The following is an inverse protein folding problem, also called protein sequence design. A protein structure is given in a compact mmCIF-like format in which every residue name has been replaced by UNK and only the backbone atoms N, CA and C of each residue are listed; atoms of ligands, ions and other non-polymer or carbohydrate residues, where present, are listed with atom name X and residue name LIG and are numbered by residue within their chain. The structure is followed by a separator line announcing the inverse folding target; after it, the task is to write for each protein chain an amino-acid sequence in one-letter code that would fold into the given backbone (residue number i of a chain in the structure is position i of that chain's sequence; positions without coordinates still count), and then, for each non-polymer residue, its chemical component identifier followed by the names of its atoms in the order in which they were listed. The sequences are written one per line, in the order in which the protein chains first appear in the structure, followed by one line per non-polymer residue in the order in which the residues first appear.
data_IF_608916971582
#
_entry.id   IF_608916971582
#
_cell.length_a   1.000
_cell.length_b   1.000
_cell.length_c   1.000
_cell.angle_alpha   90.00
_cell.angle_beta   90.00
_cell.angle_gamma   90.00
#
_symmetry.space_group_name_H-M   'P 1'
#
loop_
_entity.id
_entity.type
_entity.pdbx_description
1 polymer ?
#
# COMPACT_ATOMS: atom_id res chain seq x y z
N UNK A 1 8.11 -6.23 -4.93
CA UNK A 1 9.45 -4.93 -4.16
C UNK A 1 8.53 -4.16 -4.18
N UNK A 2 7.86 -3.50 -2.73
CA UNK A 2 6.78 -1.99 -2.52
C UNK A 2 8.55 -1.01 -2.14
N UNK A 3 8.40 -0.35 -2.85
CA UNK A 3 9.02 1.08 -2.46
C UNK A 3 8.15 1.94 -1.47
N UNK A 4 8.97 2.53 -0.49
CA UNK A 4 8.27 3.59 0.78
C UNK A 4 8.12 4.48 -0.23
N UNK A 5 6.73 5.04 0.12
CA UNK A 5 6.44 6.45 -0.29
C UNK A 5 7.75 7.42 0.64
N UNK A 6 7.96 8.12 -0.54
CA UNK A 6 8.78 9.51 -0.49
C UNK A 6 10.49 9.10 -0.72
N UNK A 7 10.81 9.86 -1.91
CA UNK A 7 12.21 9.83 -2.33
C UNK A 7 13.46 9.50 -1.56
N UNK A 8 13.31 9.04 -0.28
CA UNK A 8 14.46 8.70 0.82
C UNK A 8 13.66 7.63 1.32
N UNK A 9 12.54 6.85 1.21
CA UNK A 9 12.15 6.06 2.04
C UNK A 9 11.54 6.68 2.87
N UNK A 10 10.32 7.50 2.95
CA UNK A 10 9.68 8.58 3.87
C UNK A 10 8.74 7.20 5.01
N UNK A 11 8.73 7.84 5.97
CA UNK A 11 7.61 7.42 7.29
C UNK A 11 6.71 6.75 7.24
N UNK A 12 6.00 6.81 5.81
CA UNK A 12 4.57 6.17 5.58
C UNK A 12 4.71 4.75 4.70
N UNK A 13 4.78 3.62 5.06
CA UNK A 13 4.41 2.72 3.67
C UNK A 13 3.09 2.89 3.40
N UNK A 14 3.02 2.20 1.90
CA UNK A 14 2.21 2.24 0.50
C UNK A 14 0.94 1.27 1.07
N UNK A 15 1.30 0.39 2.12
CA UNK A 15 0.10 -0.60 2.79
C UNK A 15 -0.22 0.71 3.96
N UNK A 16 -2.10 0.69 3.61
CA UNK A 16 -2.52 1.52 4.95
C UNK A 16 -2.39 0.13 6.40
N UNK A 17 -2.04 0.63 7.09
CA UNK A 17 -1.90 0.01 8.82
C UNK A 17 -3.14 -0.54 9.10
N UNK A 18 -4.31 0.20 9.11
CA UNK A 18 -5.54 -0.39 9.46
C UNK A 18 -5.86 -1.05 8.83
N UNK A 19 -5.36 -1.67 7.92
CA UNK A 19 -6.11 -2.71 6.88
C UNK A 19 -5.28 -3.72 7.22
N UNK A 20 -4.08 -3.93 8.04
CA UNK A 20 -3.39 -5.18 8.31
C UNK A 20 -4.11 -5.99 9.21
N UNK A 21 -3.98 -7.26 9.00
CA UNK A 21 -4.37 -8.29 10.02
C UNK A 21 -2.83 -9.29 10.74
N UNK A 22 -2.45 -8.95 10.13
CA UNK A 22 -1.35 -10.01 10.44
C UNK A 22 0.51 -9.67 9.47
N UNK A 23 1.36 -9.44 10.61
CA UNK A 23 2.53 -9.21 9.83
C UNK A 23 3.44 -10.45 10.39
N UNK A 24 4.51 -11.44 9.67
CA UNK A 24 5.07 -12.12 10.19
C UNK A 24 6.72 -12.05 9.44
N UNK A 25 7.74 -11.64 10.49
CA UNK A 25 9.20 -11.34 10.06
C UNK A 25 10.09 -12.23 10.14
N UNK A 26 10.57 -12.88 8.90
CA UNK A 26 11.19 -14.44 9.19
C UNK A 26 12.99 -13.92 8.61
N UNK A 27 13.50 -14.01 9.28
CA UNK A 27 15.45 -13.33 9.47
C UNK A 27 15.82 -14.95 9.58
N UNK A 28 16.40 -15.12 8.43
CA UNK A 28 17.26 -16.68 8.38
C UNK A 28 16.35 -17.52 8.06
N UNK A 29 16.58 -18.31 8.45
CA UNK A 29 15.53 -19.96 8.48
C UNK A 29 14.34 -19.51 7.69
N UNK A 30 14.44 -19.51 6.10
CA UNK A 30 12.79 -19.28 5.22
C UNK A 30 12.12 -20.32 4.68
N UNK A 31 10.89 -20.08 5.39
CA UNK A 31 10.08 -21.43 4.62
C UNK A 31 10.12 -21.50 3.56
N UNK A 32 10.10 -22.99 2.74
CA UNK A 32 10.39 -23.17 1.32
C UNK A 32 9.68 -22.52 0.25
N UNK A 33 8.52 -22.06 0.78
CA UNK A 33 7.70 -20.92 -0.02
C UNK A 33 8.62 -19.70 -0.80
N UNK A 34 9.23 -18.83 0.24
CA UNK A 34 9.65 -18.04 -0.18
C UNK A 34 11.24 -18.35 -0.83
N UNK A 35 11.01 -18.88 -2.35
CA UNK A 35 12.25 -18.78 -3.32
C UNK A 35 12.43 -17.40 -3.27
N UNK A 36 14.36 -17.47 -3.77
CA UNK A 36 14.99 -16.23 -4.11
C UNK A 36 15.23 -15.02 -3.55
N UNK A 37 15.12 -15.43 -1.79
CA UNK A 37 15.26 -14.18 -0.68
C UNK A 37 16.71 -14.16 -0.23
N UNK A 38 17.32 -13.30 -0.22
CA UNK A 38 18.67 -12.98 0.20
C UNK A 38 18.61 -13.19 1.46
N UNK A 39 17.69 -12.37 2.05
CA UNK A 39 17.95 -11.85 3.75
C UNK A 39 16.62 -12.26 4.56
N UNK A 40 15.76 -11.54 4.44
CA UNK A 40 14.70 -11.55 5.19
C UNK A 40 13.52 -11.21 4.44
N UNK A 41 12.45 -11.85 5.05
CA UNK A 41 10.91 -11.63 4.57
C UNK A 41 10.07 -11.14 5.63
N UNK A 42 9.29 -10.27 5.10
CA UNK A 42 8.32 -9.45 5.56
C UNK A 42 6.76 -10.03 4.66
N UNK A 43 5.59 -11.11 5.67
CA UNK A 43 4.82 -11.57 4.97
C UNK A 43 3.25 -10.57 5.90
N UNK A 44 2.95 -10.19 4.80
CA UNK A 44 1.35 -8.94 5.13
C UNK A 44 0.23 -9.18 4.87
N UNK A 45 -0.47 -9.68 5.97
CA UNK A 45 -1.91 -10.24 5.24
C UNK A 45 -2.61 -9.38 5.71
N UNK A 46 -3.59 -8.80 5.15
CA UNK A 46 -4.45 -7.57 4.98
C UNK A 46 -5.77 -8.50 5.65
N UNK A 47 -6.51 -7.85 6.29
CA UNK A 47 -7.92 -8.30 6.63
C UNK A 47 -8.95 -8.46 5.59
N UNK A 48 -9.54 -9.22 5.98
CA UNK A 48 -10.73 -9.74 4.94
C UNK A 48 -11.94 -8.68 5.12
N UNK A 49 -12.68 -8.23 4.27
CA UNK A 49 -14.31 -7.18 5.08
C UNK A 49 -15.04 -7.99 5.24
N UNK A 50 -15.39 -7.14 6.35
CA UNK A 50 -16.82 -7.76 7.05
C UNK A 50 -17.65 -8.02 6.72
N UNK A 51 -18.06 -9.55 6.64
CA UNK A 51 -19.52 -10.14 5.82
C UNK A 51 -20.64 -9.78 6.58
N UNK A 52 -21.00 -8.95 7.14
CA UNK A 52 -22.09 -8.74 8.34
C UNK A 52 -22.14 -7.16 8.55
N UNK A 53 -21.25 -6.00 8.39
CA UNK A 53 -21.58 -5.26 8.38
C UNK A 53 -20.96 -4.07 7.24
N UNK A 54 -21.47 -3.27 6.89
CA UNK A 54 -20.54 -1.92 6.06
C UNK A 54 -19.80 -1.02 6.73
N UNK A 55 -18.55 -0.64 6.87
CA UNK A 55 -17.86 0.28 7.36
C UNK A 55 -17.19 1.63 6.40
N UNK A 56 -17.28 2.61 7.08
CA UNK A 56 -16.63 3.59 6.10
C UNK A 56 -16.04 4.33 6.84
N UNK A 57 -14.41 4.66 6.97
CA UNK A 57 -13.96 5.36 8.43
C UNK A 57 -12.99 6.15 7.29
N UNK A 58 -13.15 8.01 7.55
CA UNK A 58 -12.37 8.65 6.81
C UNK A 58 -11.41 8.91 8.34
N UNK A 59 -10.00 9.06 7.97
CA UNK A 59 -9.04 9.43 8.64
C UNK A 59 -8.45 10.92 8.10
N UNK A 60 -8.64 12.45 9.16
CA UNK A 60 -7.19 13.17 9.39
C UNK A 60 -6.46 13.07 10.03
N UNK A 61 -5.02 13.06 9.33
CA UNK A 61 -3.88 12.80 9.96
C UNK A 61 -3.22 14.21 9.79
N UNK A 62 -1.99 13.79 10.89
CA UNK A 62 -0.78 15.41 10.61
C UNK A 62 -0.63 15.97 9.33
N UNK A 63 -0.57 14.49 8.53
CA UNK A 63 0.47 14.76 6.93
C UNK A 63 -0.80 14.37 6.00
N UNK A 64 -1.69 13.57 6.00
CA UNK A 64 -2.31 12.38 5.44
C UNK A 64 -3.99 12.82 5.69
N UNK A 65 -4.64 13.09 4.30
CA UNK A 65 -6.53 12.78 4.95
C UNK A 65 -6.53 11.45 4.08
N UNK A 66 -7.30 10.30 4.23
CA UNK A 66 -7.81 9.19 4.21
C UNK A 66 -8.90 8.94 4.26
N UNK A 67 -9.43 8.23 3.24
CA UNK A 67 -11.01 7.06 3.58
C UNK A 67 -10.73 5.67 2.93
N UNK A 68 -11.37 4.69 4.22
CA UNK A 68 -11.04 3.27 4.10
C UNK A 68 -12.64 2.72 4.37
N UNK A 69 -12.81 1.77 3.78
CA UNK A 69 -13.97 0.99 4.03
C UNK A 69 -13.90 -0.45 3.75
N UNK A 70 -14.95 -1.24 4.46
CA UNK A 70 -14.84 -2.67 4.96
C UNK A 70 -16.15 -2.86 4.86
N UNK A 71 -16.68 -4.26 4.09
CA UNK A 71 -18.04 -4.57 4.64
C UNK A 71 -17.90 -5.83 3.34
N UNK A 72 -19.51 -5.59 2.99
CA UNK A 72 -19.93 -6.91 1.93
C UNK A 72 -20.65 -6.58 0.58
N UNK A 73 -20.42 -7.49 -0.06
CA UNK A 73 -21.78 -7.07 -1.01
C UNK A 73 -22.46 -8.51 -1.75
N UNK A 74 -24.17 -8.57 -0.95
CA UNK A 74 -24.67 -9.94 -0.93
C UNK A 74 -24.00 -10.44 0.32
N UNK A 75 -23.94 -11.88 -0.39
CA UNK A 75 -23.79 -12.87 0.84
C UNK A 75 -21.96 -13.95 0.43
N UNK A 76 -21.72 -13.09 -0.93
CA UNK A 76 -20.48 -13.99 -1.02
C UNK A 76 -19.68 -13.38 -1.40
N UNK A 77 -18.97 -12.04 -1.51
CA UNK A 77 -18.41 -10.88 -1.52
C UNK A 77 -18.25 -10.49 -0.48
N UNK A 78 -17.04 -10.11 -0.20
CA UNK A 78 -16.44 -8.92 0.60
C UNK A 78 -15.27 -7.96 0.42
N UNK A 79 -15.53 -7.31 0.39
CA UNK A 79 -14.58 -5.77 -0.07
C UNK A 79 -13.55 -5.57 1.24
N UNK A 80 -12.42 -5.00 1.18
CA UNK A 80 -11.57 -3.89 1.85
C UNK A 80 -10.83 -2.62 0.79
N UNK A 81 -10.80 -2.08 1.35
CA UNK A 81 -10.35 -0.63 0.34
C UNK A 81 -9.94 0.83 1.19
N UNK A 82 -8.79 1.20 0.90
CA UNK A 82 -8.04 2.20 1.32
C UNK A 82 -7.63 3.27 0.16
N UNK A 83 -7.83 4.76 0.28
CA UNK A 83 -7.25 5.36 -0.58
C UNK A 83 -6.62 6.72 0.75
N UNK A 84 -5.21 7.23 0.10
CA UNK A 84 -4.89 8.02 0.66
C UNK A 84 -4.31 9.28 0.15
N UNK A 85 -4.65 10.13 0.60
CA UNK A 85 -3.79 11.55 -0.37
C UNK A 85 -2.51 12.03 1.44
N UNK A 86 -1.80 12.64 0.54
CA UNK A 86 -0.78 13.63 1.54
C UNK A 86 -0.94 15.13 1.34
N UNK A 87 -1.23 15.77 2.34
CA UNK A 87 -0.83 17.18 2.32
C UNK A 87 0.25 17.68 3.13
N UNK A 88 1.42 17.26 2.75
CA UNK A 88 3.10 17.65 3.50
C UNK A 88 3.19 18.87 2.80
N UNK A 89 2.92 19.05 1.26
CA UNK A 89 3.88 19.99 0.59
C UNK A 89 3.07 21.31 1.12
N UNK A 90 1.78 21.10 1.29
CA UNK A 90 1.12 22.90 2.43
C UNK A 90 1.92 22.75 3.47
N UNK A 91 2.26 21.98 4.29
CA UNK A 91 3.17 22.00 5.32
C UNK A 91 4.42 22.67 4.79
N UNK A 92 5.17 21.56 4.13
CA UNK A 92 6.45 22.25 3.93
C UNK A 92 6.68 23.54 3.25
N UNK A 93 5.86 23.67 2.41
CA UNK A 93 6.14 25.15 1.62
C UNK A 93 5.93 26.28 2.93
N UNK A 94 4.47 25.99 3.87
CA UNK A 94 4.73 27.36 4.91
C UNK A 94 5.42 26.53 5.83
N UNK A 95 6.92 26.07 5.68
CA UNK A 95 7.68 25.70 6.91
C UNK A 95 9.31 26.65 6.37
N UNK A 96 9.06 27.06 4.59
CA UNK A 96 10.01 27.30 3.63
C UNK A 96 10.76 26.03 3.40
N UNK A 97 10.90 25.00 3.62
CA UNK A 97 11.66 23.68 3.00
C UNK A 97 11.47 23.56 1.85
N UNK A 98 13.00 23.10 1.27
CA UNK A 98 13.49 23.36 -0.24
C UNK A 98 12.67 22.11 -1.03
N UNK A 99 11.80 21.23 -0.45
CA UNK A 99 11.30 20.31 -1.44
C UNK A 99 9.67 19.89 -0.76
N UNK A 100 8.85 19.40 -1.49
CA UNK A 100 7.55 19.33 -1.03
C UNK A 100 7.17 18.23 -1.70
N UNK A 101 7.22 17.03 -1.09
CA UNK A 101 6.46 15.64 -0.87
C UNK A 101 4.80 15.53 -1.28
N UNK A 102 4.27 14.92 -2.02
CA UNK A 102 3.42 14.36 -2.27
C UNK A 102 3.03 13.07 -2.68
N UNK A 103 2.18 12.16 -1.99
CA UNK A 103 1.68 10.97 -2.32
C UNK A 103 -0.02 10.88 -2.28
N UNK A 104 -0.16 9.86 -3.23
CA UNK A 104 -1.61 9.37 -3.24
C UNK A 104 -1.18 8.13 -3.13
N UNK A 105 -1.73 7.50 -2.76
CA UNK A 105 -2.23 5.60 -2.30
C UNK A 105 -3.57 5.32 -2.41
N UNK A 106 -3.87 3.86 -2.75
CA UNK A 106 -4.74 3.38 -2.68
C UNK A 106 -4.31 1.67 -3.02
N UNK A 107 -5.23 1.25 -2.46
CA UNK A 107 -5.67 -0.15 -2.14
C UNK A 107 -6.83 -0.92 -2.29
N UNK A 108 -7.07 -2.22 -2.92
CA UNK A 108 -8.27 -2.61 -2.68
C UNK A 108 -8.29 -4.34 -2.72
N UNK A 109 -9.09 -4.76 -1.85
CA UNK A 109 -8.75 -6.36 -1.77
C UNK A 109 -10.19 -6.82 -2.03
N UNK A 110 -11.04 -7.84 -2.75
CA UNK A 110 -12.21 -8.33 -3.14
C UNK A 110 -11.85 -9.37 -2.87
N UNK A 111 -13.02 -10.29 -1.81
CA UNK A 111 -13.01 -11.70 -1.75
C UNK A 111 -14.13 -12.44 -2.42
N UNK A 112 -14.32 -13.28 -3.14
CA UNK A 112 -15.63 -14.00 -3.69
C UNK A 112 -15.66 -15.04 -3.21
N UNK A 113 -16.16 -15.72 -2.42
CA UNK A 113 -17.06 -17.72 -2.42
C UNK A 113 -17.70 -17.71 -3.18
N UNK A 114 -17.43 -18.64 -3.89
CA UNK A 114 -17.89 -19.43 -5.37
C UNK A 114 -18.72 -20.30 -4.54
N UNK A 115 -18.01 -21.04 -3.92
CA UNK A 115 -18.41 -22.42 -2.74
C UNK A 115 -18.69 -22.20 -1.92
N UNK A 116 -18.79 -23.38 -0.83
CA UNK A 116 -18.14 -23.55 0.41
C UNK A 116 -16.79 -24.00 0.55
N UNK A 117 -16.29 -24.66 -1.10
CA UNK A 117 -14.80 -25.20 -0.83
C UNK A 117 -14.29 -24.12 -1.70
N UNK A 118 -14.47 -23.24 -2.20
CA UNK A 118 -13.78 -22.14 -3.45
C UNK A 118 -13.99 -21.13 -3.20
N UNK A 119 -12.57 -20.16 -3.29
CA UNK A 119 -12.41 -18.59 -2.75
C UNK A 119 -11.77 -18.29 -4.24
N UNK A 120 -12.06 -16.71 -4.62
CA UNK A 120 -10.94 -16.34 -5.47
C UNK A 120 -10.78 -14.73 -4.65
N UNK A 121 -9.67 -14.22 -4.35
CA UNK A 121 -8.92 -13.31 -4.24
C UNK A 121 -8.45 -12.43 -4.75
N UNK A 122 -8.91 -11.26 -5.09
CA UNK A 122 -8.25 -10.32 -6.25
C UNK A 122 -7.99 -9.17 -5.29
N UNK A 123 -6.72 -8.52 -5.56
CA UNK A 123 -5.62 -7.54 -4.41
C UNK A 123 -5.29 -6.47 -5.38
N UNK A 124 -5.43 -5.05 -5.45
CA UNK A 124 -4.92 -4.32 -6.08
C UNK A 124 -3.92 -3.25 -5.34
N UNK A 125 -3.06 -2.50 -5.47
CA UNK A 125 -2.37 -1.72 -4.89
C UNK A 125 -2.02 -0.36 -6.04
N UNK A 126 -1.44 0.59 -5.38
CA UNK A 126 -1.30 1.29 -6.45
C UNK A 126 -0.50 2.80 -5.11
N UNK A 127 0.60 3.17 -5.97
CA UNK A 127 0.83 4.62 -5.27
C UNK A 127 1.87 5.60 -6.14
N UNK A 128 1.28 6.59 -6.17
CA UNK A 128 1.96 8.33 -7.18
C UNK A 128 2.80 8.30 -5.76
N UNK A 129 4.05 8.67 -6.31
CA UNK A 129 4.67 9.53 -5.03
C UNK A 129 5.78 10.71 -6.38
N UNK A 130 5.60 11.97 -5.32
CA UNK A 130 6.07 12.71 -6.26
C UNK A 130 6.84 13.88 -5.45
N UNK A 131 7.92 14.13 -5.54
CA UNK A 131 8.66 15.21 -4.64
C UNK A 131 9.10 16.67 -5.60
N UNK A 132 8.76 17.64 -5.32
CA UNK A 132 8.98 18.48 -6.27
C UNK A 132 9.71 19.78 -5.30
N UNK A 133 10.56 20.78 -6.54
CA UNK A 133 11.23 21.18 -5.42
C UNK A 133 10.85 22.90 -5.26
N UNK A 134 10.72 23.31 -4.25
CA UNK A 134 10.26 24.54 -3.73
C UNK A 134 11.20 25.81 -4.07
N UNK A 135 11.00 26.44 -5.32
CA UNK A 135 11.59 27.60 -5.57
C UNK A 135 11.01 28.50 -5.66
N UNK A 136 9.65 28.95 -4.61
CA UNK A 136 9.66 29.75 -4.22
C UNK A 136 10.57 30.87 -3.22
N UNK A 137 10.96 30.01 -2.44
CA UNK A 137 12.13 30.16 -1.57
C UNK A 137 13.23 30.37 -2.62
N UNK A 138 14.14 31.92 -1.48
CA UNK A 138 15.25 32.37 -2.49
C UNK A 138 16.26 32.21 -1.07
N UNK A 139 17.59 32.38 -1.05
CA UNK A 139 18.91 32.43 -0.30
C UNK A 139 20.08 31.13 -1.08
N UNK A 140 21.17 31.46 -0.55
CA UNK A 140 21.98 31.24 -1.16
C UNK A 140 22.69 29.53 -0.93
N UNK A 141 21.86 29.27 0.47
CA UNK A 141 21.78 27.93 1.28
C UNK A 141 20.67 27.49 0.41
N UNK A 142 19.45 27.66 -0.03
CA UNK A 142 18.24 27.00 -0.22
C UNK A 142 18.65 26.40 -1.83
N UNK A 143 19.46 27.65 -2.44
CA UNK A 143 19.99 27.50 -4.18
C UNK A 143 20.59 26.45 -3.87
N UNK A 144 21.93 26.48 -3.01
CA UNK A 144 22.66 24.76 -3.11
C UNK A 144 21.83 23.86 -2.60
N UNK A 145 21.22 23.77 -1.89
CA UNK A 145 20.07 22.83 -1.49
C UNK A 145 19.53 22.22 -2.97
N UNK A 146 18.59 22.94 -3.59
CA UNK A 146 18.10 22.75 -4.82
C UNK A 146 18.96 22.42 -6.11
N UNK A 147 20.27 22.08 -6.22
CA UNK A 147 21.10 22.08 -6.81
C UNK A 147 21.29 20.45 -6.59
N UNK A 148 21.09 19.86 -5.53
CA UNK A 148 21.56 18.85 -4.95
C UNK A 148 20.55 17.83 -5.12
N UNK A 149 19.06 18.62 -4.64
CA UNK A 149 17.86 17.46 -4.66
C UNK A 149 17.38 17.19 -5.92
N UNK A 150 17.27 15.76 -6.15
CA UNK A 150 16.65 15.30 -6.87
C UNK A 150 14.86 15.44 -7.21
N UNK A 151 14.20 15.50 -8.87
CA UNK A 151 12.87 15.67 -8.78
C UNK A 151 12.43 14.24 -9.00
N UNK A 152 11.75 14.20 -8.01
CA UNK A 152 11.89 12.27 -8.45
C UNK A 152 10.23 11.96 -8.49
N UNK A 153 9.81 11.32 -9.56
CA UNK A 153 7.94 11.12 -10.09
C UNK A 153 8.20 9.42 -9.57
N UNK A 154 7.70 8.94 -9.00
CA UNK A 154 7.61 7.21 -8.72
C UNK A 154 6.12 6.56 -8.85
N UNK A 155 5.96 6.05 -9.60
CA UNK A 155 4.82 5.55 -9.70
C UNK A 155 4.81 3.80 -9.89
N UNK A 156 3.81 3.43 -8.75
CA UNK A 156 3.60 1.36 -8.41
C UNK A 156 2.83 1.67 -8.67
N UNK A 157 2.24 0.38 -9.46
CA UNK A 157 1.15 -0.50 -9.50
C UNK A 157 1.29 -2.52 -9.46
N UNK A 158 0.22 -2.71 -8.43
CA UNK A 158 0.45 -4.03 -8.51
C UNK A 158 -1.18 -4.76 -8.52
N UNK A 159 -1.41 -5.52 -9.34
CA UNK A 159 -2.48 -6.08 -9.75
C UNK A 159 -1.98 -7.61 -9.24
N UNK A 160 -3.47 -8.53 -8.34
CA UNK A 160 -2.77 -10.13 -8.19
C UNK A 160 -4.30 -10.63 -8.07
N UNK A 161 -4.55 -11.81 -8.22
CA UNK A 161 -5.51 -12.91 -8.10
C UNK A 161 -4.66 -14.24 -7.14
N UNK A 162 -5.76 -14.26 -6.75
CA UNK A 162 -5.95 -16.01 -6.19
C UNK A 162 -6.47 -16.78 -6.02
N UNK A 163 -6.92 -18.18 -6.25
CA UNK A 163 -7.76 -18.86 -5.87
C UNK A 163 -7.49 -19.98 -5.27
N UNK A 164 -7.89 -20.33 -4.18
CA UNK A 164 -8.17 -21.68 -3.34
C UNK A 164 -9.23 -22.61 -3.23
N UNK A 165 -8.79 -24.06 -3.63
CA UNK A 165 -9.94 -24.93 -3.34
C UNK A 165 -9.47 -25.54 -1.80
N UNK A 166 -10.41 -26.07 -1.11
CA UNK A 166 -10.55 -26.38 -0.29
C UNK A 166 -10.78 -27.64 -0.05
N UNK A 167 -10.01 -28.82 -0.65
CA UNK A 167 -10.41 -30.24 -0.50
C UNK A 167 -10.60 -30.81 0.61
N UNK A 168 -11.53 -32.04 1.02
CA UNK A 168 -11.64 -32.79 2.34
C UNK A 168 -10.55 -33.00 3.04
N UNK A 169 -9.09 -33.24 2.09
CA UNK A 169 -7.98 -33.39 2.92
C UNK A 169 -6.57 -32.96 2.35
N UNK A 170 -7.09 -31.78 1.71
CA UNK A 170 -5.51 -31.20 0.92
C UNK A 170 -6.69 -29.49 0.73
N UNK A 171 -5.40 -28.79 0.28
CA UNK A 171 -6.06 -27.15 -0.28
C UNK A 171 -4.82 -27.19 -1.26
N UNK A 172 -5.56 -26.64 -2.38
CA UNK A 172 -5.03 -26.20 -3.74
C UNK A 172 -4.65 -24.68 -3.31
N UNK A 173 -3.50 -23.92 -3.88
CA UNK A 173 -3.79 -22.43 -4.09
C UNK A 173 -3.02 -22.19 -5.34
N UNK A 174 -3.80 -21.18 -6.22
CA UNK A 174 -2.85 -20.68 -7.10
C UNK A 174 -2.84 -19.45 -7.72
N UNK A 175 -2.19 -18.61 -7.39
CA UNK A 175 -2.19 -17.38 -7.48
C UNK A 175 -1.08 -16.29 -8.54
N UNK A 176 -1.27 -15.77 -9.28
CA UNK A 176 -0.82 -14.79 -10.13
C UNK A 176 -1.07 -13.35 -9.82
N UNK A 177 0.25 -12.89 -10.17
CA UNK A 177 0.20 -11.02 -9.88
C UNK A 177 1.34 -10.84 -11.26
N UNK A 178 0.80 -9.12 -10.95
CA UNK A 178 1.49 -8.16 -12.02
C UNK A 178 1.81 -6.96 -11.30
N UNK A 179 3.14 -6.34 -11.64
CA UNK A 179 3.57 -5.41 -10.83
C UNK A 179 4.45 -4.54 -11.64
N UNK A 180 3.86 -3.23 -11.92
CA UNK A 180 4.64 -2.09 -12.88
C UNK A 180 4.87 -0.45 -11.98
N UNK A 181 6.13 -0.47 -12.57
CA UNK A 181 6.80 0.52 -11.71
C UNK A 181 7.75 1.67 -12.44
#
# INVERSE_FOLDING_TARGET
HFSTQGASGGPVGIINADLIEQVHFYTGALPVQFTSVLSSVMDIRLKNGDPYNNTLKANLGASEVGLSGSGHIGERTTYLFSIRESYLQFLFKFLGLPFLPNYLDGQVKLKFRLSPKDEIIFMAIGAIDRMRLNTDEKGEDVEYMLSYLPVIEQNTYTVGASYTHYGNKNRVNAAISYSLY
#
